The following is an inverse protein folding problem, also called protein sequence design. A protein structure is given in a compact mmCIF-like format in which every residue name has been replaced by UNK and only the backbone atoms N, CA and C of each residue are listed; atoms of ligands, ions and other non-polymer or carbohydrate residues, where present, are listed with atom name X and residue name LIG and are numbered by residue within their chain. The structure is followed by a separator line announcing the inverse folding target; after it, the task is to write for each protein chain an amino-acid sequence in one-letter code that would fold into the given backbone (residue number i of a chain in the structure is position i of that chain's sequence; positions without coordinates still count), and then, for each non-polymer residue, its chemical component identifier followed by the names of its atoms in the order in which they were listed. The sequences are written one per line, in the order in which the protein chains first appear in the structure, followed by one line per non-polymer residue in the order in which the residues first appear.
data_IF_938532580937
#
_entry.id   IF_938532580937
#
_cell.length_a   1.000
_cell.length_b   1.000
_cell.length_c   1.000
_cell.angle_alpha   90.00
_cell.angle_beta   90.00
_cell.angle_gamma   90.00
#
_symmetry.space_group_name_H-M   'P 1'
#
loop_
_entity.id
_entity.type
_entity.pdbx_description
1 polymer ?
#
# COMPACT_ATOMS: atom_id res chain seq x y z
N UNK A 1 -29.34 -2.85 73.86
CA UNK A 1 -29.81 -1.42 74.28
C UNK A 1 -30.54 -1.09 72.84
N UNK A 2 -32.07 -0.83 73.19
CA UNK A 2 -32.62 -0.07 72.15
C UNK A 2 -31.95 0.56 71.03
N UNK A 3 -32.02 1.19 69.83
CA UNK A 3 -33.55 1.38 69.07
C UNK A 3 -33.03 1.75 67.40
N UNK A 4 -34.16 1.28 66.57
CA UNK A 4 -34.99 2.50 66.30
C UNK A 4 -34.23 3.04 64.84
N UNK A 5 -34.40 2.82 63.33
CA UNK A 5 -35.37 3.99 62.85
C UNK A 5 -35.23 3.30 61.32
N UNK A 6 -36.19 2.83 61.37
CA UNK A 6 -37.15 2.35 59.65
C UNK A 6 -37.48 4.18 58.53
N UNK A 7 -37.14 3.79 57.46
CA UNK A 7 -37.94 4.30 56.38
C UNK A 7 -37.76 3.49 55.27
N UNK A 8 -38.95 2.90 54.66
CA UNK A 8 -38.94 2.28 53.03
C UNK A 8 -38.89 3.21 52.56
N UNK A 9 -39.29 2.40 50.95
CA UNK A 9 -39.61 3.57 49.73
C UNK A 9 -38.48 4.28 48.91
N UNK A 10 -38.22 4.30 47.63
CA UNK A 10 -39.02 2.98 46.35
C UNK A 10 -37.77 3.05 45.31
N UNK A 11 -37.63 2.14 44.66
CA UNK A 11 -37.18 2.58 43.38
C UNK A 11 -35.99 1.55 42.75
N UNK A 12 -35.98 0.32 41.96
CA UNK A 12 -35.66 -0.13 40.72
C UNK A 12 -34.15 -1.09 40.62
N UNK A 13 -34.32 -2.16 39.89
CA UNK A 13 -33.91 -2.37 39.14
C UNK A 13 -33.56 -4.69 38.58
N UNK A 14 -34.05 -4.39 37.61
CA UNK A 14 -33.40 -5.79 36.68
C UNK A 14 -33.68 -7.49 37.28
N UNK A 15 -34.16 -8.22 36.25
CA UNK A 15 -33.99 -9.58 36.49
C UNK A 15 -33.40 -10.60 35.58
N UNK A 16 -32.59 -11.29 36.52
CA UNK A 16 -32.34 -12.95 36.42
C UNK A 16 -31.94 -13.20 35.02
N UNK A 17 -30.94 -13.90 35.23
CA UNK A 17 -30.40 -14.72 34.43
C UNK A 17 -31.04 -16.10 34.27
N UNK A 18 -31.27 -17.12 32.80
CA UNK A 18 -32.13 -18.05 32.66
C UNK A 18 -31.48 -18.58 31.32
N UNK A 19 -30.83 -20.33 31.76
CA UNK A 19 -30.17 -20.83 30.65
C UNK A 19 -30.62 -21.56 29.34
N UNK A 20 -30.09 -22.36 28.50
CA UNK A 20 -30.35 -23.37 27.37
C UNK A 20 -31.19 -24.26 27.72
N UNK A 21 -31.80 -24.40 27.03
CA UNK A 21 -32.33 -25.46 26.09
C UNK A 21 -32.49 -25.96 25.06
N UNK A 22 -31.36 -27.24 24.56
CA UNK A 22 -31.78 -27.37 22.89
C UNK A 22 -32.44 -29.12 23.05
N UNK A 23 -33.18 -29.22 22.49
CA UNK A 23 -34.02 -30.20 22.80
C UNK A 23 -33.64 -31.31 21.56
N UNK A 24 -32.86 -31.99 20.89
CA UNK A 24 -32.92 -33.11 19.77
C UNK A 24 -33.64 -34.24 19.92
N UNK A 25 -34.67 -33.92 19.00
CA UNK A 25 -35.36 -35.66 18.97
C UNK A 25 -34.81 -36.53 18.64
N UNK A 26 -33.95 -37.08 19.76
CA UNK A 26 -34.22 -39.10 19.17
C UNK A 26 -35.11 -40.08 18.50
N UNK A 27 -34.73 -40.15 17.38
CA UNK A 27 -35.60 -41.46 16.99
C UNK A 27 -35.60 -42.67 17.67
N UNK A 28 -36.64 -43.32 18.72
CA UNK A 28 -36.49 -44.49 19.06
C UNK A 28 -37.33 -45.52 17.78
N UNK A 29 -36.68 -46.73 17.38
CA UNK A 29 -37.47 -47.86 16.81
C UNK A 29 -38.65 -48.44 18.08
N UNK A 30 -39.46 -48.46 17.47
CA UNK A 30 -40.45 -49.63 18.21
C UNK A 30 -41.62 -49.74 17.08
N UNK A 31 -41.65 -51.09 16.81
CA UNK A 31 -42.81 -51.97 16.36
C UNK A 31 -43.82 -51.62 15.28
N UNK A 32 -44.73 -52.26 14.88
CA UNK A 32 -45.44 -51.31 13.64
C UNK A 32 -47.29 -51.80 14.52
N UNK A 33 -47.87 -50.81 14.84
CA UNK A 33 -49.53 -51.15 15.20
C UNK A 33 -49.80 -50.80 14.23
N UNK A 34 -51.39 -51.00 13.09
CA UNK A 34 -51.70 -51.01 12.03
C UNK A 34 -52.79 -50.50 11.65
N UNK A 35 -52.97 -48.84 12.18
CA UNK A 35 -54.39 -48.28 12.25
C UNK A 35 -53.75 -46.57 12.06
N UNK A 36 -53.49 -46.49 10.73
CA UNK A 36 -53.22 -44.91 10.15
C UNK A 36 -53.23 -44.91 8.72
N UNK A 37 -54.26 -44.05 8.05
CA UNK A 37 -54.32 -43.93 6.65
C UNK A 37 -53.12 -43.17 5.86
N UNK A 38 -53.06 -43.06 4.62
CA UNK A 38 -51.63 -42.74 4.21
C UNK A 38 -51.42 -41.33 4.49
N UNK A 39 -50.92 -40.56 4.65
CA UNK A 39 -50.64 -38.82 4.61
C UNK A 39 -50.30 -39.02 3.02
N UNK A 40 -50.84 -37.24 3.03
CA UNK A 40 -50.67 -36.37 1.55
C UNK A 40 -49.22 -36.10 1.25
N UNK A 41 -49.05 -35.78 0.28
CA UNK A 41 -47.88 -35.59 -0.46
C UNK A 41 -47.53 -34.11 0.17
N UNK A 42 -46.36 -33.69 0.92
CA UNK A 42 -45.21 -33.00 0.98
C UNK A 42 -45.29 -31.71 0.72
N UNK A 43 -45.75 -31.20 1.28
CA UNK A 43 -45.68 -29.42 1.86
C UNK A 43 -43.64 -29.39 1.75
N UNK A 44 -42.97 -29.54 1.54
CA UNK A 44 -41.80 -29.05 1.72
C UNK A 44 -41.69 -27.67 2.65
N UNK A 45 -41.54 -27.69 3.53
CA UNK A 45 -41.72 -27.01 5.04
C UNK A 45 -40.49 -26.04 4.42
N UNK A 46 -41.12 -24.23 3.81
CA UNK A 46 -40.20 -23.29 3.37
C UNK A 46 -40.02 -22.46 4.76
N UNK A 47 -38.67 -22.65 4.74
CA UNK A 47 -37.56 -21.93 5.95
C UNK A 47 -38.55 -20.84 6.14
N UNK A 48 -38.67 -20.69 7.30
CA UNK A 48 -39.25 -19.29 8.15
C UNK A 48 -38.52 -18.01 7.57
N UNK A 49 -39.47 -17.36 7.79
CA UNK A 49 -38.37 -16.27 6.97
C UNK A 49 -37.24 -15.30 8.24
N UNK A 50 -37.41 -15.48 9.45
CA UNK A 50 -36.34 -15.57 10.53
C UNK A 50 -35.45 -16.42 10.37
N UNK A 51 -35.20 -17.64 10.01
CA UNK A 51 -34.26 -18.65 9.85
C UNK A 51 -33.84 -18.64 8.49
N UNK A 52 -34.34 -18.05 7.21
CA UNK A 52 -33.68 -17.56 6.20
C UNK A 52 -32.87 -15.90 6.27
N UNK A 53 -33.26 -14.91 6.90
CA UNK A 53 -32.48 -13.64 7.48
C UNK A 53 -31.36 -14.42 8.09
N UNK A 54 -31.55 -15.25 9.12
CA UNK A 54 -30.33 -15.50 10.31
C UNK A 54 -29.37 -16.36 9.22
N UNK A 55 -29.39 -16.96 8.56
CA UNK A 55 -28.69 -18.28 7.59
C UNK A 55 -27.93 -16.62 6.65
N UNK A 56 -28.81 -15.87 6.26
CA UNK A 56 -27.90 -14.97 5.34
C UNK A 56 -26.87 -14.18 6.01
N UNK A 57 -27.28 -13.57 7.70
CA UNK A 57 -26.14 -13.35 8.26
C UNK A 57 -25.41 -14.13 8.70
N UNK A 58 -25.28 -15.08 9.05
CA UNK A 58 -24.50 -16.33 9.46
C UNK A 58 -23.70 -16.61 8.42
N UNK A 59 -24.21 -17.07 6.64
CA UNK A 59 -23.38 -16.97 5.80
C UNK A 59 -22.42 -15.59 5.32
N UNK A 60 -22.43 -14.66 5.33
CA UNK A 60 -22.04 -13.50 4.77
C UNK A 60 -21.14 -13.31 5.89
N UNK A 61 -21.04 -13.15 7.49
CA UNK A 61 -20.37 -13.05 8.26
C UNK A 61 -19.35 -14.39 8.38
N UNK A 62 -19.54 -15.45 8.28
CA UNK A 62 -18.74 -16.58 7.30
C UNK A 62 -17.53 -16.54 5.92
N UNK A 63 -18.13 -16.05 5.46
CA UNK A 63 -17.52 -15.62 3.85
C UNK A 63 -17.29 -14.42 4.15
N UNK A 64 -17.40 -13.24 4.96
CA UNK A 64 -16.66 -12.25 4.98
C UNK A 64 -15.80 -12.51 6.13
N UNK A 65 -15.52 -13.20 7.58
CA UNK A 65 -14.30 -13.59 8.38
C UNK A 65 -13.58 -14.59 7.41
N UNK A 66 -14.16 -15.52 6.48
CA UNK A 66 -13.27 -16.29 5.30
C UNK A 66 -11.93 -15.30 4.56
N UNK A 67 -13.07 -14.52 4.02
CA UNK A 67 -12.73 -13.79 3.17
C UNK A 67 -11.16 -12.80 3.65
N UNK A 68 -11.54 -11.66 4.65
CA UNK A 68 -10.81 -11.20 6.02
C UNK A 68 -9.36 -12.47 6.74
N UNK A 69 -9.90 -13.61 6.05
CA UNK A 69 -8.19 -14.50 6.78
C UNK A 69 -7.98 -15.13 5.41
N UNK A 70 -8.28 -15.37 4.33
CA UNK A 70 -7.49 -15.14 3.55
C UNK A 70 -6.81 -13.83 2.91
N UNK A 71 -7.45 -12.73 3.29
CA UNK A 71 -6.48 -11.20 3.17
C UNK A 71 -5.15 -11.81 4.01
N UNK A 72 -5.63 -11.85 5.36
CA UNK A 72 -4.69 -12.07 6.22
C UNK A 72 -3.70 -13.35 6.39
N UNK A 73 -4.14 -14.44 5.25
CA UNK A 73 -3.18 -15.33 5.67
C UNK A 73 -1.92 -15.10 4.11
N UNK A 74 -3.09 -13.79 3.34
CA UNK A 74 -1.88 -13.33 1.84
C UNK A 74 -0.72 -12.53 2.44
N UNK A 75 -1.31 -11.85 3.31
CA UNK A 75 -0.30 -10.93 4.51
C UNK A 75 0.44 -11.68 4.80
N UNK A 76 0.27 -12.36 5.80
CA UNK A 76 1.10 -13.19 6.56
C UNK A 76 2.32 -14.11 6.29
N UNK A 77 1.63 -15.05 5.51
CA UNK A 77 2.59 -15.90 4.82
C UNK A 77 3.20 -15.40 3.64
N UNK A 78 3.20 -13.75 3.46
CA UNK A 78 4.23 -13.83 2.72
C UNK A 78 5.37 -12.68 3.66
N UNK A 79 4.95 -12.34 5.11
CA UNK A 79 5.75 -12.37 6.17
C UNK A 79 6.97 -13.51 6.93
N UNK A 80 6.33 -14.45 6.45
CA UNK A 80 7.17 -15.74 7.22
C UNK A 80 8.24 -15.92 6.83
N UNK A 81 8.59 -15.93 5.50
CA UNK A 81 9.39 -16.54 4.58
C UNK A 81 10.96 -16.32 4.78
N UNK A 82 11.24 -14.95 4.79
CA UNK A 82 13.03 -14.41 5.25
C UNK A 82 13.08 -13.48 6.79
N UNK A 83 12.20 -14.09 7.71
CA UNK A 83 13.40 -13.92 8.75
C UNK A 83 14.76 -14.72 9.13
N UNK A 84 15.86 -14.27 7.83
CA UNK A 84 16.87 -15.18 8.11
C UNK A 84 17.83 -14.02 7.67
N UNK A 85 18.76 -13.33 7.89
CA UNK A 85 20.12 -12.55 8.36
C UNK A 85 20.49 -11.94 7.36
N UNK A 86 20.93 -10.69 7.59
CA UNK A 86 22.26 -10.36 7.59
C UNK A 86 22.62 -8.92 9.03
N UNK A 87 23.40 -9.06 9.98
CA UNK A 87 23.91 -7.73 10.76
C UNK A 87 24.42 -6.49 9.38
N UNK A 88 23.78 -5.30 9.87
CA UNK A 88 24.93 -4.09 9.96
C UNK A 88 25.17 -3.78 11.12
N UNK A 89 26.48 -3.35 11.46
CA UNK A 89 26.51 -2.30 12.46
C UNK A 89 26.54 -0.69 12.22
N UNK A 90 26.02 0.01 13.24
CA UNK A 90 26.62 1.73 13.03
C UNK A 90 24.99 1.89 13.45
N UNK A 91 24.22 1.44 14.53
CA UNK A 91 23.45 2.05 15.62
C UNK A 91 22.49 3.22 15.24
N UNK A 92 21.83 2.79 13.48
CA UNK A 92 20.80 3.56 13.79
C UNK A 92 19.84 2.73 13.42
N UNK A 93 18.35 3.10 14.18
CA UNK A 93 17.37 2.27 14.68
C UNK A 93 16.62 2.60 13.51
N UNK A 94 16.64 1.43 12.41
CA UNK A 94 16.03 1.14 11.25
C UNK A 94 14.99 0.65 11.88
N UNK A 95 13.49 1.65 11.59
CA UNK A 95 12.21 1.28 11.56
C UNK A 95 11.90 0.67 10.47
N UNK A 96 11.55 -0.71 10.50
CA UNK A 96 11.79 -1.88 9.25
C UNK A 96 9.59 -1.66 9.13
N UNK A 97 9.26 -1.05 8.25
CA UNK A 97 7.99 -0.98 7.62
C UNK A 97 8.46 -1.29 6.36
N UNK A 98 8.28 -2.86 6.22
CA UNK A 98 8.99 -3.48 4.82
C UNK A 98 7.10 -3.78 3.82
N UNK A 99 7.33 -2.93 3.27
CA UNK A 99 6.24 -3.21 2.14
C UNK A 99 6.66 -4.16 0.88
N UNK A 100 6.65 -5.54 1.01
CA UNK A 100 6.75 -6.28 -0.03
C UNK A 100 5.68 -6.41 -0.38
N UNK A 101 5.11 -5.42 -1.88
CA UNK A 101 4.58 -5.47 -2.71
C UNK A 101 4.84 -5.82 -3.78
N UNK A 102 4.75 -6.94 -4.89
CA UNK A 102 5.20 -8.23 -5.57
C UNK A 102 6.51 -6.88 -6.25
N UNK A 103 7.60 -7.57 -6.73
CA UNK A 103 8.67 -6.99 -7.41
C UNK A 103 9.39 -8.44 -7.28
N UNK A 104 9.10 -9.49 -8.11
CA UNK A 104 9.40 -10.75 -8.65
C UNK A 104 11.19 -10.21 -9.10
N UNK A 105 12.03 -9.75 -9.13
CA UNK A 105 13.47 -9.58 -9.56
C UNK A 105 14.55 -8.81 -8.67
N UNK A 106 14.11 -8.74 -7.07
CA UNK A 106 15.08 -8.62 -6.25
C UNK A 106 15.02 -6.99 -6.19
N UNK A 107 13.65 -6.59 -6.12
CA UNK A 107 13.77 -4.95 -5.84
C UNK A 107 13.00 -4.39 -4.20
N UNK A 108 12.81 -3.83 -3.55
CA UNK A 108 12.62 -3.69 -2.09
C UNK A 108 12.04 -2.11 -1.97
N UNK A 109 10.98 -1.91 -1.10
CA UNK A 109 10.58 -0.91 -0.62
C UNK A 109 11.09 -0.35 0.85
N UNK A 110 11.82 0.64 1.14
CA UNK A 110 12.25 0.91 2.53
C UNK A 110 12.10 1.90 2.91
N UNK A 111 11.58 2.06 4.41
CA UNK A 111 11.58 3.43 5.10
C UNK A 111 12.41 4.03 6.29
N UNK A 112 12.81 5.24 6.15
CA UNK A 112 13.94 5.88 6.71
C UNK A 112 13.26 7.06 7.30
N UNK A 113 13.37 7.31 8.84
CA UNK A 113 13.02 8.84 9.19
C UNK A 113 13.85 9.54 9.13
N UNK A 114 14.22 10.65 8.81
CA UNK A 114 15.24 11.89 8.53
C UNK A 114 14.47 12.71 9.41
N UNK A 115 15.28 13.52 10.30
CA UNK A 115 15.38 13.88 11.35
C UNK A 115 14.98 15.76 9.97
N UNK A 116 13.87 16.56 10.48
CA UNK A 116 13.14 17.48 10.04
C UNK A 116 12.16 17.20 8.75
N UNK A 117 12.19 15.87 8.13
CA UNK A 117 11.88 15.62 6.94
C UNK A 117 10.87 14.66 7.29
N UNK A 118 10.93 13.59 8.05
CA UNK A 118 9.98 12.76 8.68
C UNK A 118 10.19 11.31 7.84
N UNK A 119 8.89 10.63 7.68
CA UNK A 119 9.21 9.29 7.13
C UNK A 119 9.30 9.28 5.44
N UNK A 120 11.03 8.87 5.17
CA UNK A 120 10.81 9.10 4.02
C UNK A 120 11.20 7.31 3.28
N UNK A 121 10.65 7.41 1.63
CA UNK A 121 10.66 6.21 1.22
C UNK A 121 11.96 5.93 0.30
N UNK A 122 12.59 4.32 0.09
CA UNK A 122 13.37 4.57 -0.44
C UNK A 122 13.15 2.84 -1.55
N UNK A 123 13.18 3.49 -2.75
CA UNK A 123 12.99 1.71 -3.13
C UNK A 123 14.35 1.93 -4.05
N UNK A 124 14.80 0.11 -3.73
CA UNK A 124 16.09 -0.53 -3.94
C UNK A 124 15.75 -1.16 -5.00
N UNK A 125 16.46 -1.39 -6.28
CA UNK A 125 16.23 -2.70 -6.79
C UNK A 125 17.77 -2.65 -7.65
N UNK A 126 17.84 -4.15 -8.52
CA UNK A 126 18.69 -4.44 -8.88
C UNK A 126 18.11 -4.86 -10.55
N UNK A 127 18.83 -4.01 -11.49
CA UNK A 127 18.33 -4.09 -13.00
C UNK A 127 19.79 -4.67 -13.63
N UNK A 128 18.96 -5.46 -14.53
CA UNK A 128 19.99 -6.15 -15.74
C UNK A 128 20.15 -5.25 -16.56
N UNK A 129 20.37 -4.38 -16.48
CA UNK A 129 21.59 -3.56 -17.69
C UNK A 129 22.56 -2.20 -17.43
N UNK A 130 23.50 -1.73 -18.09
CA UNK A 130 24.23 -1.22 -17.75
C UNK A 130 23.61 0.63 -16.71
N UNK A 131 24.75 0.86 -15.56
CA UNK A 131 24.06 2.49 -15.17
C UNK A 131 23.77 3.26 -16.29
N UNK A 132 24.41 3.37 -17.54
CA UNK A 132 24.15 4.90 -18.17
C UNK A 132 22.74 4.68 -19.22
N UNK A 133 22.55 3.47 -19.22
CA UNK A 133 21.00 2.95 -19.61
C UNK A 133 20.04 3.30 -19.08
N UNK A 134 20.08 3.53 -18.04
CA UNK A 134 19.53 4.15 -16.86
C UNK A 134 19.32 5.56 -16.20
N UNK A 135 20.18 5.68 -16.18
CA UNK A 135 21.10 7.51 -16.24
C UNK A 135 20.52 8.32 -17.57
N UNK A 136 20.55 7.69 -18.49
CA UNK A 136 19.81 8.55 -19.85
C UNK A 136 18.07 8.27 -20.09
N UNK A 137 17.83 6.97 -19.60
CA UNK A 137 16.20 7.08 -19.97
C UNK A 137 15.73 7.69 -18.39
N UNK A 138 16.33 7.45 -17.16
CA UNK A 138 15.52 8.39 -16.39
C UNK A 138 16.00 9.99 -15.44
N UNK A 139 17.21 9.97 -15.75
CA UNK A 139 17.69 11.16 -14.88
C UNK A 139 18.28 12.53 -16.32
N UNK A 140 18.76 12.41 -17.26
CA UNK A 140 18.75 13.10 -18.41
C UNK A 140 17.37 13.57 -19.07
N UNK A 141 17.33 12.61 -19.25
CA UNK A 141 15.74 13.01 -20.58
C UNK A 141 14.29 12.69 -19.66
N UNK A 142 13.83 13.64 -18.40
CA UNK A 142 13.20 13.34 -17.62
C UNK A 142 11.34 13.92 -18.85
N UNK A 143 11.75 14.58 -19.49
CA UNK A 143 10.19 14.65 -20.34
C UNK A 143 9.82 13.53 -21.41
N UNK A 144 10.92 12.58 -21.60
CA UNK A 144 10.58 11.47 -22.10
C UNK A 144 10.32 10.51 -20.95
N UNK A 145 10.76 10.49 -20.02
CA UNK A 145 9.93 9.68 -19.15
C UNK A 145 8.41 9.04 -19.27
N UNK A 146 7.62 10.73 -19.30
CA UNK A 146 6.10 10.16 -19.11
C UNK A 146 5.90 9.14 -20.21
N UNK A 147 6.63 8.82 -21.30
CA UNK A 147 5.90 8.45 -22.28
C UNK A 147 5.62 6.56 -22.09
N UNK A 148 6.76 6.49 -21.54
CA UNK A 148 6.86 4.80 -20.90
C UNK A 148 6.54 4.77 -19.22
N UNK A 149 6.85 6.04 -18.27
CA UNK A 149 6.35 6.06 -16.98
C UNK A 149 4.90 6.44 -17.01
N UNK A 150 3.70 5.56 -16.46
CA UNK A 150 2.73 6.22 -16.16
C UNK A 150 2.17 6.52 -14.78
N UNK A 151 3.27 6.42 -13.72
CA UNK A 151 3.30 7.28 -12.30
C UNK A 151 3.47 8.77 -12.68
N UNK A 152 3.79 8.97 -13.44
CA UNK A 152 3.46 10.66 -14.11
C UNK A 152 3.28 10.96 -15.30
N UNK A 153 1.90 11.92 -15.11
CA UNK A 153 1.14 12.07 -16.70
C UNK A 153 1.53 13.27 -16.91
N UNK A 154 2.33 14.38 -16.57
CA UNK A 154 2.68 15.85 -17.49
C UNK A 154 4.80 15.69 -17.00
N UNK A 155 5.58 16.28 -17.22
CA UNK A 155 7.08 16.78 -16.82
C UNK A 155 7.24 17.42 -18.04
N UNK A 156 7.68 18.83 -17.78
CA UNK A 156 8.06 20.17 -18.35
C UNK A 156 8.91 20.83 -17.60
N UNK A 157 10.47 20.99 -18.44
CA UNK A 157 10.90 21.49 -17.60
C UNK A 157 10.71 23.07 -17.93
N UNK A 158 11.15 23.96 -16.74
CA UNK A 158 10.22 25.48 -16.44
C UNK A 158 12.01 26.27 -16.97
N UNK A 159 12.99 25.85 -16.33
CA UNK A 159 14.31 26.89 -16.38
C UNK A 159 15.39 25.81 -15.98
N UNK A 160 16.40 26.26 -16.75
CA UNK A 160 17.69 25.50 -16.78
C UNK A 160 18.51 26.32 -16.09
N UNK A 161 18.66 26.63 -14.80
CA UNK A 161 19.85 27.10 -13.70
C UNK A 161 21.29 26.95 -14.44
N UNK A 162 21.98 25.97 -14.82
CA UNK A 162 22.88 25.63 -15.02
C UNK A 162 22.77 24.18 -16.15
N UNK A 163 24.17 24.21 -16.49
CA UNK A 163 24.34 22.39 -17.16
C UNK A 163 23.74 21.48 -16.29
N UNK A 164 23.58 21.21 -15.20
CA UNK A 164 23.26 20.56 -13.59
C UNK A 164 21.97 20.40 -13.47
N UNK A 165 21.59 22.22 -13.28
CA UNK A 165 20.61 22.41 -12.47
C UNK A 165 19.67 22.78 -12.86
N UNK A 166 18.59 22.12 -12.36
CA UNK A 166 16.89 22.67 -13.57
C UNK A 166 15.91 22.72 -12.23
N UNK A 167 14.89 23.66 -12.86
CA UNK A 167 13.20 23.77 -12.57
C UNK A 167 12.58 22.74 -12.90
N UNK A 168 11.69 21.94 -12.53
CA UNK A 168 10.63 21.07 -13.28
C UNK A 168 9.51 20.95 -12.65
N UNK A 169 8.19 21.33 -13.39
CA UNK A 169 6.90 20.76 -13.01
C UNK A 169 6.50 19.35 -13.30
N UNK A 170 5.81 18.87 -12.57
CA UNK A 170 5.77 17.56 -12.69
C UNK A 170 4.13 17.27 -11.95
N UNK A 171 3.00 16.50 -12.79
CA UNK A 171 2.11 15.66 -12.39
C UNK A 171 1.82 14.38 -12.07
N UNK A 172 1.83 14.16 -11.00
CA UNK A 172 1.71 12.66 -10.78
C UNK A 172 0.32 12.10 -11.26
N UNK A 173 0.65 10.69 -12.08
CA UNK A 173 -1.11 10.03 -11.77
C UNK A 173 -1.80 9.79 -10.76
N UNK A 174 -3.22 10.11 -10.91
CA UNK A 174 -3.55 9.30 -9.84
C UNK A 174 -2.97 7.62 -9.02
N UNK A 175 -3.16 7.62 -8.18
CA UNK A 175 -3.08 6.53 -7.56
C UNK A 175 -3.84 5.61 -6.37
N UNK A 176 -3.77 4.13 -6.07
CA UNK A 176 -4.57 3.58 -5.59
C UNK A 176 -5.91 3.34 -6.22
N UNK A 177 -5.93 3.14 -6.89
CA UNK A 177 -7.12 3.02 -7.67
C UNK A 177 -8.29 4.18 -8.01
N UNK A 178 -7.95 5.39 -7.68
CA UNK A 178 -8.27 6.82 -7.61
C UNK A 178 -8.20 7.11 -6.14
N UNK A 179 -8.36 6.25 -5.39
CA UNK A 179 -8.09 7.22 -3.85
C UNK A 179 -7.45 8.43 -3.85
N UNK A 180 -6.51 8.03 -4.00
CA UNK A 180 -4.88 9.06 -4.21
C UNK A 180 -5.04 9.67 -5.70
N UNK A 181 -5.72 11.50 -5.50
CA UNK A 181 -5.85 11.98 -6.65
C UNK A 181 -4.48 12.85 -7.11
N UNK A 182 -4.61 13.09 -8.59
CA UNK A 182 -2.93 13.92 -8.97
C UNK A 182 -2.92 15.14 -8.56
N UNK A 183 -1.32 14.96 -8.34
CA UNK A 183 -0.59 16.29 -7.45
C UNK A 183 -0.13 16.77 -8.50
N UNK A 184 -0.05 18.26 -8.43
CA UNK A 184 1.10 18.79 -9.45
C UNK A 184 2.26 19.15 -8.26
N UNK A 185 3.58 19.45 -8.71
CA UNK A 185 4.88 19.93 -8.18
C UNK A 185 5.70 20.19 -9.15
N UNK A 186 6.03 21.41 -8.03
CA UNK A 186 7.62 22.29 -9.03
C UNK A 186 8.91 21.81 -8.22
N UNK A 187 9.26 21.28 -8.70
CA UNK A 187 10.94 20.95 -8.15
C UNK A 187 11.92 21.63 -8.43
N UNK A 188 13.60 21.81 -8.01
CA UNK A 188 14.40 22.41 -8.52
C UNK A 188 14.76 20.90 -8.38
N UNK A 189 16.39 20.26 -9.24
CA UNK A 189 16.82 19.47 -9.46
C UNK A 189 18.59 19.28 -9.99
N UNK A 190 18.99 18.66 -9.34
CA UNK A 190 20.63 18.81 -9.80
C UNK A 190 20.92 17.48 -9.91
N UNK A 191 21.64 17.59 -11.12
CA UNK A 191 21.81 16.07 -11.87
C UNK A 191 24.11 15.99 -11.13
N UNK A 192 24.30 14.85 -11.00
CA UNK A 192 26.15 14.84 -10.50
C UNK A 192 26.33 13.34 -11.62
N UNK A 193 27.01 13.77 -11.83
CA UNK A 193 28.07 12.39 -12.59
C UNK A 193 29.18 12.00 -11.92
N UNK A 194 29.38 11.10 -11.05
CA UNK A 194 30.43 10.56 -10.20
C UNK A 194 31.32 9.25 -11.18
N UNK A 195 32.20 9.11 -10.24
CA UNK A 195 32.74 7.71 -11.10
C UNK A 195 31.93 6.40 -10.45
N UNK A 196 31.14 6.24 -9.75
CA UNK A 196 30.77 4.94 -9.48
C UNK A 196 29.02 5.09 -9.53
N UNK A 197 28.64 6.26 -9.87
CA UNK A 197 27.64 6.19 -9.51
C UNK A 197 26.84 8.16 -10.40
N UNK A 198 25.61 8.01 -10.94
CA UNK A 198 24.59 9.07 -11.18
C UNK A 198 23.83 9.51 -10.54
N UNK A 199 23.51 10.52 -10.02
CA UNK A 199 22.51 11.12 -8.64
C UNK A 199 22.27 12.40 -9.81
N UNK A 200 20.41 12.35 -9.14
CA UNK A 200 19.46 13.43 -9.87
C UNK A 200 18.79 13.49 -8.10
N UNK A 201 19.79 14.59 -7.42
CA UNK A 201 18.71 14.91 -6.57
C UNK A 201 18.02 16.31 -6.25
N UNK A 202 16.89 16.18 -5.48
CA UNK A 202 15.76 17.52 -5.67
C UNK A 202 14.84 17.58 -4.41
N UNK A 203 14.23 18.82 -4.63
CA UNK A 203 13.42 19.27 -3.78
C UNK A 203 12.37 20.01 -4.50
N UNK A 204 11.31 20.37 -3.74
CA UNK A 204 10.54 21.35 -3.86
C UNK A 204 10.83 22.72 -3.80
N UNK A 205 10.28 23.49 -5.10
CA UNK A 205 10.58 24.83 -5.02
C UNK A 205 9.91 25.52 -5.72
N UNK A 206 9.50 26.81 -5.73
CA UNK A 206 8.40 28.05 -6.59
C UNK A 206 9.31 28.22 -7.72
N UNK A 207 7.83 27.83 -8.68
CA UNK A 207 8.60 28.79 -10.42
C UNK A 207 7.26 30.05 -10.58
N UNK A 208 7.69 31.16 -10.70
CA UNK A 208 6.39 32.13 -10.78
C UNK A 208 5.35 31.73 -11.91
N UNK A 209 6.12 30.90 -13.07
CA UNK A 209 5.04 30.17 -13.99
C UNK A 209 4.32 29.39 -13.59
N UNK A 210 4.16 28.59 -12.96
CA UNK A 210 3.83 27.83 -12.03
C UNK A 210 2.74 27.79 -10.92
N UNK A 211 2.18 28.94 -10.55
CA UNK A 211 1.65 29.23 -9.19
C UNK A 211 0.98 27.73 -8.84
N UNK A 212 0.52 27.48 -7.56
CA UNK A 212 -0.49 26.37 -7.23
C UNK A 212 -1.96 27.22 -7.78
N UNK A 213 -2.81 26.22 -8.50
CA UNK A 213 -3.93 26.06 -9.36
C UNK A 213 -4.95 25.34 -8.76
N UNK A 214 -6.22 25.57 -8.74
CA UNK A 214 -7.26 24.87 -7.92
C UNK A 214 -7.69 22.90 -9.35
N UNK A 215 -6.88 23.07 -10.14
CA UNK A 215 -6.87 21.59 -10.78
C UNK A 215 -5.77 20.39 -10.24
N UNK A 216 -5.09 21.02 -9.74
CA UNK A 216 -4.24 19.81 -8.95
C UNK A 216 -4.60 20.40 -7.36
N UNK A 217 -3.62 19.17 -6.57
CA UNK A 217 -3.09 19.95 -5.22
C UNK A 217 -2.12 19.64 -5.10
N UNK A 218 -1.03 20.82 -4.98
CA UNK A 218 0.03 21.48 -4.78
C UNK A 218 0.83 20.58 -3.88
N UNK A 219 1.36 19.59 -4.23
CA UNK A 219 2.63 18.24 -3.22
C UNK A 219 3.77 18.82 -3.35
N UNK A 220 4.62 18.62 -2.10
CA UNK A 220 5.99 18.95 -2.01
C UNK A 220 6.88 18.16 -1.33
N UNK A 221 8.02 18.01 -2.41
CA UNK A 221 8.80 16.96 -2.12
C UNK A 221 9.83 17.59 -1.54
N UNK A 222 10.11 17.18 -0.28
CA UNK A 222 11.33 17.05 0.80
C UNK A 222 12.44 16.70 -0.06
N UNK A 223 13.48 16.75 0.57
CA UNK A 223 15.48 16.26 0.13
C UNK A 223 14.63 14.53 -0.51
N UNK A 224 15.42 14.34 -1.64
CA UNK A 224 15.33 13.18 -2.55
C UNK A 224 15.61 12.99 -4.18
N UNK A 225 14.87 12.04 -4.73
CA UNK A 225 15.24 11.98 -6.15
C UNK A 225 16.05 10.21 -6.37
N UNK A 226 16.74 10.31 -7.76
CA UNK A 226 17.62 9.00 -7.82
C UNK A 226 18.79 9.19 -7.90
N UNK A 227 19.52 7.61 -7.56
CA UNK A 227 20.91 7.13 -7.77
C UNK A 227 20.86 6.07 -8.63
N UNK A 228 21.83 5.91 -9.36
CA UNK A 228 22.35 4.89 -10.10
C UNK A 228 23.50 4.38 -9.75
N UNK A 229 23.70 3.34 -8.97
CA UNK A 229 24.95 2.94 -9.07
C UNK A 229 25.34 1.86 -9.99
N UNK A 230 26.74 2.09 -10.40
CA UNK A 230 27.60 1.36 -11.30
C UNK A 230 27.45 -0.11 -10.59
N UNK A 231 28.04 -1.10 -11.24
CA UNK A 231 28.61 -2.14 -10.07
C UNK A 231 29.94 -2.38 -10.80
N UNK A 232 31.09 -2.43 -9.50
CA UNK A 232 32.24 -2.73 -10.17
C UNK A 232 32.38 -4.20 -10.59
N UNK A 233 31.98 -5.17 -10.59
CA UNK A 233 32.04 -6.40 -10.79
C UNK A 233 31.44 -6.79 -12.57
N UNK A 234 30.12 -6.35 -12.27
CA UNK A 234 29.68 -6.57 -13.90
C UNK A 234 28.91 -5.56 -14.78
N UNK A 235 29.69 -4.53 -15.45
CA UNK A 235 28.91 -3.68 -16.20
C UNK A 235 27.38 -3.98 -16.81
N UNK A 236 27.40 -5.00 -16.69
CA UNK A 236 25.97 -5.17 -17.13
C UNK A 236 24.77 -5.11 -16.48
N UNK A 237 24.99 -4.78 -15.25
CA UNK A 237 24.12 -4.71 -13.75
C UNK A 237 24.65 -3.49 -13.43
N UNK A 238 23.49 -2.84 -12.71
CA UNK A 238 23.25 -1.72 -11.77
C UNK A 238 22.32 -2.12 -10.25
N UNK A 239 22.63 -0.85 -9.86
CA UNK A 239 21.75 -0.57 -8.42
C UNK A 239 20.86 0.88 -8.82
N UNK A 240 19.21 0.76 -8.94
CA UNK A 240 19.06 1.86 -8.66
C UNK A 240 18.10 2.21 -7.57
N UNK A 241 17.83 3.24 -7.08
CA UNK A 241 17.62 3.92 -5.88
C UNK A 241 16.48 5.02 -6.06
N UNK A 242 15.46 4.94 -6.02
CA UNK A 242 14.62 5.88 -5.42
C UNK A 242 14.41 6.70 -4.15
N UNK A 243 14.79 7.43 -3.64
CA UNK A 243 14.42 8.30 -2.53
C UNK A 243 13.56 9.26 -2.59
N UNK A 244 12.36 8.79 -1.87
CA UNK A 244 10.87 9.91 -2.11
C UNK A 244 10.70 10.67 -0.81
N UNK A 245 10.78 11.71 -0.60
CA UNK A 245 10.33 12.43 0.79
C UNK A 245 9.09 13.04 0.37
N UNK A 246 7.97 13.14 0.50
CA UNK A 246 6.72 13.86 -0.25
C UNK A 246 5.56 14.09 0.51
N UNK A 247 5.39 15.03 0.63
CA UNK A 247 4.20 15.99 1.34
C UNK A 247 3.10 15.77 0.56
N UNK A 248 1.80 14.67 0.33
CA UNK A 248 1.10 15.30 -1.03
C UNK A 248 -0.31 15.55 -0.59
N UNK A 249 0.01 16.82 0.35
CA UNK A 249 -1.10 17.86 1.49
C UNK A 249 -2.86 16.91 1.22
N UNK A 250 -3.52 17.72 1.58
CA UNK A 250 -5.08 16.82 1.95
C UNK A 250 -5.19 16.28 3.04
N UNK A 251 -6.53 15.75 3.58
CA UNK A 251 -6.95 15.06 4.24
C UNK A 251 -7.25 13.42 4.56
N UNK A 252 -6.38 13.00 4.08
CA UNK A 252 -6.34 11.67 3.52
C UNK A 252 -5.30 10.89 5.15
N UNK A 253 -6.13 9.27 5.52
CA UNK A 253 -5.17 8.78 6.77
C UNK A 253 -3.64 8.36 6.12
N UNK A 254 -2.72 9.01 6.91
CA UNK A 254 -1.25 8.66 6.70
C UNK A 254 -0.95 7.21 6.08
N UNK A 255 -1.73 6.52 6.78
CA UNK A 255 -1.14 4.87 6.41
C UNK A 255 -1.71 4.95 4.67
N UNK A 256 -2.73 5.72 4.11
CA UNK A 256 -3.31 4.96 2.91
C UNK A 256 -2.45 5.96 2.38
N UNK A 257 -1.95 7.27 2.24
CA UNK A 257 -0.71 7.65 1.48
C UNK A 257 0.81 7.46 1.16
N UNK A 258 0.96 6.60 2.83
CA UNK A 258 2.02 5.58 2.50
C UNK A 258 1.93 4.38 1.42
N UNK A 259 0.96 3.47 2.01
CA UNK A 259 0.53 2.49 0.75
C UNK A 259 0.78 2.99 -0.51
N UNK A 260 0.03 4.05 -0.45
CA UNK A 260 -0.28 4.73 -2.80
C UNK A 260 1.15 4.62 -2.74
N UNK A 261 2.43 5.79 -1.87
CA UNK A 261 3.49 5.70 -2.23
C UNK A 261 4.38 4.57 -2.42
N UNK A 262 4.60 3.48 -1.19
CA UNK A 262 4.93 1.97 -1.81
C UNK A 262 4.30 1.47 -2.95
N UNK A 263 2.94 1.65 -3.18
CA UNK A 263 2.36 0.93 -4.60
C UNK A 263 2.76 1.86 -5.67
N UNK A 264 3.15 2.57 -5.97
CA UNK A 264 3.66 4.02 -6.92
C UNK A 264 5.14 3.54 -7.01
N UNK A 265 5.97 3.13 -5.99
CA UNK A 265 7.31 3.36 -6.12
C UNK A 265 7.43 2.01 -7.16
N UNK A 266 6.49 0.59 -6.83
CA UNK A 266 6.80 -0.47 -7.34
C UNK A 266 6.40 -0.58 -9.37
N UNK A 267 5.15 0.13 -8.81
CA UNK A 267 4.65 0.69 -10.61
C UNK A 267 5.37 1.17 -11.15
N UNK A 268 6.37 2.42 -11.02
CA UNK A 268 7.85 3.06 -11.78
C UNK A 268 8.47 2.15 -12.04
N UNK A 269 8.79 1.00 -10.75
CA UNK A 269 9.44 0.16 -11.26
C UNK A 269 9.93 -1.00 -12.10
N UNK A 270 7.97 -1.23 -11.80
CA UNK A 270 7.73 -2.12 -13.33
C UNK A 270 7.99 -1.52 -14.94
N UNK A 271 7.49 -0.15 -14.75
CA UNK A 271 7.69 0.27 -16.38
C UNK A 271 8.89 0.66 -16.60
N UNK A 272 9.98 0.70 -15.72
CA UNK A 272 11.41 1.22 -16.08
C UNK A 272 12.11 -0.53 -16.52
N UNK A 273 11.57 -1.43 -15.54
CA UNK A 273 11.96 -2.74 -15.78
C UNK A 273 11.40 -2.81 -17.56
N UNK A 274 10.19 -2.90 -17.94
CA UNK A 274 9.86 -2.91 -19.70
C UNK A 274 10.12 -2.22 -20.29
N UNK A 275 10.62 -0.94 -20.11
CA UNK A 275 11.38 0.14 -20.87
C UNK A 275 13.21 -0.27 -21.41
N UNK A 276 13.35 -0.51 -20.11
CA UNK A 276 15.14 -1.30 -20.22
C UNK A 276 15.33 -3.14 -21.41
N UNK A 277 13.86 -3.23 -21.30
CA UNK A 277 13.97 -4.76 -21.77
C UNK A 277 13.66 -4.41 -23.24
N UNK A 278 12.71 -3.22 -23.80
CA UNK A 278 12.79 -3.16 -24.74
C UNK A 278 13.96 -2.68 -25.29
N UNK A 279 14.97 -1.92 -24.73
CA UNK A 279 16.19 -1.43 -25.40
C UNK A 279 17.34 -2.43 -25.61
N UNK A 280 16.78 -3.58 -24.43
CA UNK A 280 17.97 -5.00 -24.69
C UNK A 280 17.58 -5.71 -25.72
N UNK A 281 16.60 -5.79 -26.42
CA UNK A 281 15.96 -6.90 -27.54
C UNK A 281 16.29 -6.28 -28.79
N UNK A 282 16.71 -4.75 -28.99
CA UNK A 282 16.85 -4.59 -30.43
C UNK A 282 18.38 -4.26 -30.18
N UNK A 283 19.63 -4.68 -29.23
CA UNK A 283 20.65 -4.73 -29.43
C UNK A 283 21.34 -5.98 -30.37
#
# INVERSE_FOLDING_TARGET
MQSGVDYSELGGSFPAIASLNASYSQASLSLPSPYYPPLPPGERKAFSDVRRTFCLFVTFDLLFITLLWIIELNVSFYFCFQTDLLPNANGFYLSFSLYFLFGGRGGGVYTLEIPCHGKTFILKALLQCSAELVYQEVILQPEKMVQWNRTVSVCQILQRVDDNTMVSYDVSAGAAGGVVSPRDFVNVRRVERKRDCYISAGMATNHSSKPPHSRYVRGENGPGGFVVLKSSSNPSVCTFIWVLNTDLKGRLPRYLIHQSLAATMFEFMSHLRQRINVHVSYR
#
